data_IF_556613213772
#
_entry.id   IF_556613213772
#
_cell.length_a   1.000
_cell.length_b   1.000
_cell.length_c   1.000
_cell.angle_alpha   90.00
_cell.angle_beta   90.00
_cell.angle_gamma   90.00
#
_symmetry.space_group_name_H-M   'P 1'
#
loop_
_entity.id
_entity.type
_entity.pdbx_description
1 polymer ?
#
# COMPACT_ATOMS: atom_id res chain seq x y z
N UNK A 1 -18.65 4.61 -24.80
CA UNK A 1 -18.08 5.87 -23.22
C UNK A 1 -18.97 5.44 -22.76
N UNK A 2 -20.46 5.46 -22.77
CA UNK A 2 -21.29 5.82 -21.67
C UNK A 2 -21.87 4.22 -21.15
N UNK A 3 -21.32 3.41 -21.89
CA UNK A 3 -21.68 1.92 -21.74
C UNK A 3 -20.31 1.63 -20.72
N UNK A 4 -19.39 2.43 -20.50
CA UNK A 4 -17.99 2.23 -20.01
C UNK A 4 -18.06 2.81 -18.43
N UNK A 5 -19.28 3.95 -18.05
CA UNK A 5 -19.79 4.39 -17.14
C UNK A 5 -20.27 3.77 -15.87
N UNK A 6 -20.93 2.34 -16.19
CA UNK A 6 -21.33 1.01 -14.71
C UNK A 6 -19.84 0.55 -14.53
N UNK A 7 -18.86 0.66 -14.07
CA UNK A 7 -18.37 0.26 -12.97
C UNK A 7 -18.12 -1.09 -12.84
N UNK A 8 -19.04 -2.38 -13.03
CA UNK A 8 -19.37 -3.39 -13.37
C UNK A 8 -18.77 -3.92 -15.05
N UNK A 9 -19.19 -3.16 -15.59
CA UNK A 9 -19.36 -3.24 -17.00
C UNK A 9 -17.53 -3.10 -17.35
N UNK A 10 -17.37 -1.82 -16.48
CA UNK A 10 -15.97 -1.68 -16.69
C UNK A 10 -14.97 -2.32 -16.18
N UNK A 11 -15.18 -2.80 -14.85
CA UNK A 11 -14.08 -3.83 -14.40
C UNK A 11 -14.15 -5.13 -15.55
N UNK A 12 -15.49 -5.68 -16.01
CA UNK A 12 -15.33 -6.53 -17.04
C UNK A 12 -14.40 -6.61 -18.59
N UNK A 13 -14.37 -4.72 -19.07
CA UNK A 13 -13.72 -4.54 -19.52
C UNK A 13 -12.06 -4.23 -19.53
N UNK A 14 -11.56 -4.22 -18.25
CA UNK A 14 -10.50 -3.95 -17.82
C UNK A 14 -9.98 -5.28 -17.81
N UNK A 15 -10.86 -6.46 -17.27
CA UNK A 15 -10.75 -7.91 -17.09
C UNK A 15 -11.13 -8.63 -17.52
N UNK A 16 -10.85 -9.16 -18.76
CA UNK A 16 -11.77 -9.99 -19.46
C UNK A 16 -12.02 -11.22 -19.03
N UNK A 17 -12.70 -11.98 -18.66
CA UNK A 17 -12.78 -13.11 -18.34
C UNK A 17 -12.21 -14.31 -19.43
N UNK A 18 -12.15 -14.42 -20.72
CA UNK A 18 -11.76 -14.97 -21.85
C UNK A 18 -10.62 -13.91 -22.91
N UNK A 19 -9.25 -14.38 -23.18
CA UNK A 19 -8.62 -13.30 -24.02
C UNK A 19 -7.52 -12.50 -23.50
N UNK A 20 -6.67 -11.52 -23.86
CA UNK A 20 -5.63 -10.65 -23.65
C UNK A 20 -6.74 -9.78 -22.85
N UNK A 21 -5.89 -9.36 -21.94
CA UNK A 21 -5.94 -7.55 -20.91
C UNK A 21 -5.91 -6.60 -22.34
N UNK A 22 -6.84 -6.12 -22.52
CA UNK A 22 -6.73 -4.60 -23.71
C UNK A 22 -5.97 -3.85 -23.12
N UNK A 23 -5.66 -3.13 -24.43
CA UNK A 23 -3.66 -2.33 -24.58
C UNK A 23 -4.08 -1.46 -23.76
N UNK A 24 -3.16 -1.14 -23.31
CA UNK A 24 -3.11 0.59 -22.67
C UNK A 24 -3.55 2.01 -23.97
N UNK A 25 -4.78 2.55 -23.41
CA UNK A 25 -5.20 3.47 -24.50
C UNK A 25 -6.66 3.02 -25.52
N UNK A 26 -6.81 1.35 -25.11
CA UNK A 26 -8.16 0.97 -25.21
C UNK A 26 -9.07 1.25 -24.60
N UNK A 27 -8.75 1.38 -23.48
CA UNK A 27 -9.65 1.66 -22.18
C UNK A 27 -9.79 3.15 -22.29
N UNK A 28 -11.09 3.58 -22.10
CA UNK A 28 -11.49 5.16 -22.42
C UNK A 28 -10.25 6.01 -21.56
N UNK A 29 -10.79 5.43 -20.87
CA UNK A 29 -10.32 6.58 -19.19
C UNK A 29 -8.82 5.87 -18.76
N UNK A 30 -7.89 5.51 -20.02
CA UNK A 30 -6.64 5.54 -19.42
C UNK A 30 -5.45 6.43 -19.66
N UNK A 31 -5.94 7.49 -20.97
CA UNK A 31 -5.18 8.60 -20.63
C UNK A 31 -5.44 9.60 -20.16
N UNK A 32 -7.02 9.49 -19.73
CA UNK A 32 -7.71 10.17 -18.85
C UNK A 32 -6.68 10.77 -17.43
N UNK A 33 -6.80 8.99 -17.05
CA UNK A 33 -6.17 8.58 -15.67
C UNK A 33 -5.17 9.21 -15.77
N UNK A 34 -4.12 8.50 -16.64
CA UNK A 34 -2.33 8.91 -16.77
C UNK A 34 -2.07 10.41 -16.86
N UNK A 35 -3.10 11.01 -17.74
CA UNK A 35 -2.30 12.78 -17.50
C UNK A 35 -2.65 13.11 -15.78
N UNK A 36 -3.94 13.18 -15.64
CA UNK A 36 -4.37 13.33 -14.54
C UNK A 36 -3.20 13.17 -13.16
N UNK A 37 -2.69 11.87 -13.07
CA UNK A 37 -1.57 11.52 -12.33
C UNK A 37 -0.17 12.01 -12.48
N UNK A 38 0.45 12.46 -13.84
CA UNK A 38 1.18 12.95 -13.86
C UNK A 38 1.47 14.68 -13.26
N UNK A 39 2.62 14.31 -12.96
CA UNK A 39 3.52 15.81 -11.84
C UNK A 39 4.75 16.33 -12.80
N UNK A 40 4.19 17.49 -13.29
CA UNK A 40 5.17 18.13 -14.73
C UNK A 40 5.10 17.47 -15.75
N UNK A 41 6.43 17.48 -16.51
CA UNK A 41 5.95 17.15 -17.87
C UNK A 41 6.71 15.86 -17.95
N UNK A 42 6.53 14.99 -18.62
CA UNK A 42 7.00 13.62 -18.71
C UNK A 42 8.14 13.64 -19.74
N UNK A 43 9.11 13.01 -18.58
CA UNK A 43 10.31 12.89 -19.18
C UNK A 43 11.15 11.64 -19.01
N UNK A 44 11.68 10.59 -19.80
CA UNK A 44 12.08 9.45 -19.39
C UNK A 44 13.46 9.73 -19.25
N UNK A 45 13.64 8.68 -17.86
CA UNK A 45 14.29 8.92 -16.77
C UNK A 45 15.71 7.84 -17.06
N UNK A 46 16.85 8.20 -17.53
CA UNK A 46 17.65 7.13 -17.85
C UNK A 46 17.81 6.22 -16.58
N UNK A 47 17.88 6.64 -15.70
CA UNK A 47 17.93 5.85 -14.40
C UNK A 47 16.76 6.37 -13.72
N UNK A 48 15.57 5.40 -13.77
CA UNK A 48 14.26 5.63 -13.50
C UNK A 48 14.16 4.90 -11.96
N UNK A 49 13.55 5.71 -10.73
CA UNK A 49 13.10 5.93 -9.57
C UNK A 49 11.76 5.00 -9.57
N UNK A 50 11.33 4.21 -8.44
CA UNK A 50 10.04 4.34 -7.71
C UNK A 50 10.41 4.03 -6.13
N UNK A 51 9.54 4.94 -5.90
CA UNK A 51 9.17 5.82 -4.01
C UNK A 51 7.52 4.84 -3.86
N UNK A 52 7.87 3.87 -2.82
CA UNK A 52 6.84 3.17 -2.21
C UNK A 52 6.62 4.45 -1.34
N UNK A 53 5.18 4.87 -0.90
CA UNK A 53 4.81 5.12 0.50
C UNK A 53 4.00 4.29 0.97
N UNK A 54 4.28 3.96 2.05
CA UNK A 54 3.44 2.72 2.77
C UNK A 54 3.37 3.67 4.26
N UNK A 55 1.77 3.43 4.70
CA UNK A 55 1.00 3.95 5.72
C UNK A 55 0.27 4.02 5.83
N UNK A 56 -0.91 4.14 7.21
CA UNK A 56 -2.48 3.84 7.49
C UNK A 56 -2.90 5.32 6.77
N UNK A 57 -4.14 6.11 6.48
CA UNK A 57 -4.85 6.88 6.42
C UNK A 57 -4.84 7.84 7.86
N UNK A 58 -3.83 9.22 7.66
CA UNK A 58 -3.79 10.10 8.54
C UNK A 58 -2.54 10.36 8.61
N UNK A 59 -1.55 8.70 8.75
CA UNK A 59 -0.13 8.87 9.22
C UNK A 59 1.07 9.70 8.38
N UNK A 60 0.75 10.72 7.18
CA UNK A 60 0.93 11.82 6.56
C UNK A 60 2.18 11.46 6.01
N UNK A 61 1.87 10.41 5.10
CA UNK A 61 2.67 10.31 4.02
C UNK A 61 2.85 11.64 2.65
N UNK A 62 2.03 11.95 2.98
CA UNK A 62 2.10 13.70 1.72
C UNK A 62 3.56 14.69 2.28
N UNK A 63 3.49 14.87 3.70
CA UNK A 63 4.52 15.45 4.03
C UNK A 63 5.77 14.28 4.17
N UNK A 64 6.19 13.45 4.02
CA UNK A 64 7.42 12.55 3.78
C UNK A 64 7.80 12.76 2.08
N UNK A 65 6.61 12.49 1.81
CA UNK A 65 6.59 12.81 0.01
C UNK A 65 7.44 13.74 -0.75
N UNK A 66 6.90 14.67 -0.21
CA UNK A 66 7.84 15.93 -0.52
C UNK A 66 9.52 16.04 0.11
N UNK A 67 9.91 15.78 1.23
CA UNK A 67 10.67 15.91 1.40
C UNK A 67 11.65 14.69 0.60
N UNK A 68 11.08 13.44 0.20
CA UNK A 68 12.05 12.06 -0.16
C UNK A 68 11.88 12.76 -1.54
N UNK A 69 11.04 13.46 -2.50
CA UNK A 69 11.12 14.05 -3.86
C UNK A 69 12.16 14.73 -3.75
N UNK A 70 12.54 15.41 -3.18
CA UNK A 70 13.53 16.50 -3.09
C UNK A 70 14.68 15.77 -3.02
N UNK A 71 15.00 15.34 -2.24
CA UNK A 71 16.19 14.88 -1.19
C UNK A 71 16.86 13.27 -2.73
N UNK A 72 15.75 12.89 -3.05
CA UNK A 72 16.06 11.88 -5.06
C UNK A 72 15.78 12.15 -5.77
N UNK A 73 15.55 13.36 -6.39
CA UNK A 73 15.64 14.48 -7.45
C UNK A 73 14.78 14.00 -8.22
N UNK A 74 13.35 14.06 -7.67
CA UNK A 74 11.96 13.06 -8.51
C UNK A 74 11.10 14.22 -8.92
N UNK A 75 11.75 15.51 -9.54
CA UNK A 75 11.04 16.72 -10.27
C UNK A 75 10.01 16.25 -11.22
N UNK A 76 9.89 15.16 -11.83
CA UNK A 76 8.56 14.78 -12.67
C UNK A 76 8.31 13.51 -11.85
N UNK A 77 6.87 12.91 -11.98
CA UNK A 77 6.62 11.38 -12.05
C UNK A 77 5.21 11.48 -11.76
N UNK A 78 5.09 10.17 -11.64
CA UNK A 78 3.67 9.88 -12.05
C UNK A 78 2.92 9.49 -10.82
N UNK A 79 2.09 9.89 -10.25
CA UNK A 79 1.62 9.14 -8.54
C UNK A 79 0.41 8.60 -8.42
N UNK A 80 0.62 6.92 -8.14
CA UNK A 80 0.11 6.34 -8.37
C UNK A 80 -1.16 6.03 -6.97
N UNK A 81 -1.82 6.62 -7.38
CA UNK A 81 -2.57 6.62 -5.50
C UNK A 81 -4.10 5.91 -6.16
N UNK A 82 -4.76 4.48 -5.71
CA UNK A 82 -6.08 4.36 -5.98
C UNK A 82 -7.39 5.40 -5.68
N UNK A 83 -7.10 6.33 -4.47
CA UNK A 83 -8.39 7.17 -3.85
C UNK A 83 -7.91 8.17 -5.03
N UNK A 84 -6.94 8.81 -5.75
CA UNK A 84 -7.20 10.01 -6.73
C UNK A 84 -7.42 9.05 -8.20
N UNK A 85 -6.92 7.63 -8.23
CA UNK A 85 -7.71 7.26 -9.44
C UNK A 85 -9.56 7.16 -9.25
N UNK A 86 -9.98 6.73 -8.05
CA UNK A 86 -11.29 6.25 -8.11
C UNK A 86 -12.21 7.93 -8.29
N UNK A 87 -11.57 9.39 -7.87
CA UNK A 87 -11.62 10.18 -7.56
C UNK A 87 -12.12 10.72 -9.44
N UNK A 88 -10.80 10.67 -9.94
CA UNK A 88 -10.84 11.01 -11.34
C UNK A 88 -12.11 9.96 -12.58
N UNK A 89 -12.14 9.08 -11.92
CA UNK A 89 -13.11 7.57 -12.46
C UNK A 89 -14.42 8.75 -11.92
N UNK A 90 -15.06 8.72 -10.92
CA UNK A 90 -16.29 9.16 -10.42
C UNK A 90 -16.24 10.65 -11.34
N UNK A 91 -15.68 11.76 -11.30
CA UNK A 91 -15.45 12.96 -11.73
C UNK A 91 -15.55 13.13 -13.86
N UNK A 92 -15.74 11.61 -13.56
CA UNK A 92 -15.63 11.31 -15.33
C UNK A 92 -17.00 10.66 -15.42
N UNK A 93 -18.05 10.96 -14.33
CA UNK A 93 -19.09 9.90 -14.36
C UNK A 93 -19.29 8.24 -14.37
N UNK A 94 -18.01 7.77 -14.20
CA UNK A 94 -18.43 6.18 -13.08
C UNK A 94 -19.00 6.50 -12.21
N UNK A 95 -19.69 5.06 -12.41
CA UNK A 95 -20.99 4.68 -11.29
C UNK A 95 -20.39 3.56 -10.82
N UNK A 96 -20.43 3.30 -9.19
CA UNK A 96 -19.95 2.36 -8.83
C UNK A 96 -21.24 1.98 -8.01
N UNK A 97 -21.64 0.31 -7.70
CA UNK A 97 -22.25 -0.24 -7.30
C UNK A 97 -22.12 -0.41 -5.81
N UNK A 98 -22.99 -0.52 -4.54
CA UNK A 98 -22.89 -0.64 -3.24
C UNK A 98 -22.06 -2.00 -2.99
N UNK A 99 -21.71 -2.72 -3.98
CA UNK A 99 -20.63 -3.65 -3.65
C UNK A 99 -19.34 -3.72 -3.05
N UNK A 100 -18.64 -4.39 -1.87
CA UNK A 100 -17.46 -3.83 -1.58
C UNK A 100 -16.28 -4.59 -2.57
N UNK A 101 -16.89 -5.20 -3.65
CA UNK A 101 -15.94 -5.40 -4.31
C UNK A 101 -15.11 -4.91 -6.13
N UNK A 102 -16.66 -4.40 -6.71
CA UNK A 102 -16.72 -3.34 -8.04
C UNK A 102 -15.16 -2.18 -7.99
N UNK A 103 -15.48 -1.86 -6.62
CA UNK A 103 -14.35 -0.46 -7.01
C UNK A 103 -13.00 -0.28 -6.46
N UNK A 104 -12.96 -1.13 -5.51
CA UNK A 104 -11.24 -2.10 -5.43
C UNK A 104 -10.84 -2.78 -6.58
N UNK A 105 -11.85 -3.24 -7.32
CA UNK A 105 -11.11 -4.32 -8.22
C UNK A 105 -11.21 -3.31 -9.80
N UNK A 106 -11.84 -2.24 -9.87
CA UNK A 106 -11.85 -1.33 -11.13
C UNK A 106 -10.20 -0.31 -10.59
N UNK A 107 -10.07 -0.04 -9.27
CA UNK A 107 -9.20 0.79 -8.61
C UNK A 107 -7.36 0.15 -9.35
N UNK A 108 -7.73 -0.70 -8.56
CA UNK A 108 -6.68 -1.70 -8.73
C UNK A 108 -5.98 -2.27 -10.28
N UNK A 109 -6.96 -2.26 -11.05
CA UNK A 109 -6.97 -2.63 -12.61
C UNK A 109 -5.97 -1.64 -12.95
N UNK A 110 -6.52 -0.05 -12.82
CA UNK A 110 -5.74 0.86 -13.29
C UNK A 110 -4.81 1.43 -12.84
N UNK A 111 -4.75 1.40 -11.28
CA UNK A 111 -3.14 1.15 -10.84
C UNK A 111 -2.57 -0.01 -11.39
N UNK A 112 -2.20 -1.27 -11.46
CA UNK A 112 -1.93 -1.57 -12.41
C UNK A 112 -1.74 -1.12 -14.18
N UNK A 113 -2.34 -0.64 -14.65
CA UNK A 113 -2.06 -0.28 -16.23
C UNK A 113 -1.41 0.87 -15.90
N UNK A 114 -1.63 1.94 -15.19
CA UNK A 114 -0.73 3.49 -15.28
C UNK A 114 0.77 2.78 -14.56
N UNK A 115 0.70 2.00 -13.93
CA UNK A 115 2.44 1.68 -13.48
C UNK A 115 2.90 0.73 -14.83
N UNK A 116 2.11 -0.28 -15.13
CA UNK A 116 3.07 -0.59 -16.47
C UNK A 116 3.45 0.24 -17.50
N UNK A 117 2.56 1.38 -18.05
CA UNK A 117 2.66 2.31 -18.63
C UNK A 117 3.79 3.07 -18.33
N UNK A 118 3.50 3.76 -16.99
CA UNK A 118 4.94 4.45 -16.66
C UNK A 118 6.35 3.64 -16.71
N UNK A 119 5.91 2.43 -16.36
CA UNK A 119 7.38 1.93 -16.27
C UNK A 119 8.04 1.76 -18.21
N UNK A 120 6.99 1.60 -18.69
CA UNK A 120 7.25 1.24 -20.34
C UNK A 120 8.08 3.04 -20.78
N UNK A 121 7.47 4.00 -20.25
CA UNK A 121 7.71 5.42 -20.48
C UNK A 121 9.31 5.14 -19.66
N UNK A 122 9.51 4.73 -18.95
CA UNK A 122 10.72 4.63 -17.49
C UNK A 122 10.69 6.57 -16.83
N UNK A 123 9.14 6.62 -16.69
CA UNK A 123 8.62 7.68 -15.63
C UNK A 123 9.31 7.41 -14.55
N UNK A 124 9.65 8.05 -13.56
CA UNK A 124 9.61 7.83 -12.09
C UNK A 124 8.14 7.75 -11.65
N UNK A 125 8.08 6.92 -10.24
CA UNK A 125 6.81 6.69 -10.57
C UNK A 125 6.80 6.78 -8.58
N UNK A 126 5.77 7.71 -8.07
CA UNK A 126 5.53 7.50 -6.67
C UNK A 126 4.31 6.20 -6.48
N UNK A 127 4.09 5.57 -5.65
CA UNK A 127 3.04 4.64 -5.19
C UNK A 127 2.64 4.75 -3.37
N UNK A 128 1.21 5.50 -3.62
CA UNK A 128 1.25 5.69 -2.41
C UNK A 128 -0.01 4.11 -2.06
N UNK A 129 0.30 3.26 -0.82
CA UNK A 129 -0.51 2.44 -0.44
C UNK A 129 -0.21 2.04 0.90
N UNK A 130 -1.62 1.77 1.51
CA UNK A 130 -1.63 1.29 3.47
C UNK A 130 -0.67 0.58 3.55
N UNK A 131 -0.20 -0.44 2.86
CA UNK A 131 0.88 -1.12 3.55
C UNK A 131 0.03 -2.44 4.09
N UNK A 132 -1.34 -3.10 4.21
CA UNK A 132 -1.90 -3.62 4.46
C UNK A 132 -1.20 -5.21 4.32
N UNK A 133 -0.92 -5.33 3.13
CA UNK A 133 -0.07 -7.02 2.12
C UNK A 133 1.49 -6.30 1.65
N UNK A 134 1.81 -6.63 3.42
CA UNK A 134 3.85 -6.64 2.75
C UNK A 134 3.98 -7.08 1.14
N UNK A 135 2.85 -8.15 0.77
CA UNK A 135 3.71 -9.04 0.05
C UNK A 135 3.59 -8.48 -1.37
N UNK A 136 2.21 -7.69 -1.35
CA UNK A 136 1.87 -6.66 -2.85
C UNK A 136 3.02 -5.44 -3.25
N UNK A 137 3.46 -5.46 -1.67
CA UNK A 137 4.61 -4.20 -1.51
C UNK A 137 5.79 -4.84 -2.41
N UNK A 138 6.23 -5.51 -1.70
CA UNK A 138 7.24 -6.93 -2.01
C UNK A 138 6.99 -6.66 -3.84
N UNK A 139 6.54 -7.28 -3.89
CA UNK A 139 6.25 -8.04 -5.57
C UNK A 139 6.37 -6.37 -6.29
N UNK A 140 5.53 -5.52 -5.78
CA UNK A 140 5.91 -4.29 -6.72
C UNK A 140 7.43 -3.42 -6.79
N UNK A 141 8.07 -3.90 -5.49
CA UNK A 141 9.51 -3.76 -5.30
C UNK A 141 9.87 -4.60 -6.52
N UNK A 142 10.08 -5.86 -6.23
CA UNK A 142 10.88 -6.98 -7.21
C UNK A 142 11.07 -6.60 -8.56
N UNK A 143 9.28 -6.17 -9.10
CA UNK A 143 9.38 -6.07 -10.89
C UNK A 143 10.02 -4.73 -10.83
N UNK A 144 9.74 -4.00 -10.32
CA UNK A 144 10.74 -3.27 -10.60
C UNK A 144 11.74 -2.69 -10.77
N UNK A 145 12.91 -3.54 -9.62
CA UNK A 145 14.15 -3.64 -9.89
C UNK A 145 14.54 -4.57 -11.24
N UNK A 146 13.48 -5.55 -11.56
CA UNK A 146 13.63 -6.24 -12.46
C UNK A 146 13.78 -5.22 -14.28
N UNK A 147 13.00 -4.33 -13.97
CA UNK A 147 12.85 -3.32 -15.20
C UNK A 147 13.99 -1.86 -14.82
N UNK A 148 15.00 -2.43 -13.89
CA UNK A 148 16.10 -1.32 -14.06
C UNK A 148 15.87 -0.13 -13.31
N UNK A 149 14.91 -0.31 -12.31
CA UNK A 149 14.06 0.95 -11.49
C UNK A 149 14.84 0.58 -10.11
N UNK A 150 15.85 2.19 -9.74
CA UNK A 150 16.05 2.22 -8.35
C UNK A 150 15.07 2.55 -7.61
N UNK A 151 14.77 1.36 -6.61
CA UNK A 151 13.41 1.11 -5.34
C UNK A 151 13.59 2.23 -4.06
N UNK A 152 12.51 2.77 -3.73
CA UNK A 152 12.80 3.46 -2.64
C UNK A 152 11.30 3.47 -1.54
N UNK A 153 11.88 2.32 -0.45
CA UNK A 153 10.70 2.36 0.34
C UNK A 153 10.89 3.25 1.59
N UNK A 154 9.19 3.52 1.65
CA UNK A 154 9.21 4.27 2.59
C UNK A 154 8.15 4.23 3.55
N UNK A 155 7.97 3.77 4.87
CA UNK A 155 7.13 3.30 5.57
C UNK A 155 7.35 4.38 6.67
N UNK A 156 5.76 5.09 7.10
CA UNK A 156 5.64 6.37 7.55
C UNK A 156 4.29 5.43 8.50
N UNK A 157 4.87 5.83 9.78
CA UNK A 157 4.40 5.60 11.36
C UNK A 157 3.56 6.97 11.86
N UNK A 158 2.48 6.63 12.23
CA UNK A 158 1.74 7.75 13.29
C UNK A 158 0.76 6.63 14.20
N UNK A 159 0.74 7.06 15.80
CA UNK A 159 -0.14 6.38 16.57
C UNK A 159 -1.87 6.46 16.15
N UNK A 160 -2.44 5.52 16.49
CA UNK A 160 -3.97 5.03 16.06
C UNK A 160 -4.92 6.26 16.01
N UNK A 161 -4.20 7.09 17.39
CA UNK A 161 -5.31 8.46 17.49
C UNK A 161 -4.91 9.55 16.94
N UNK A 162 -3.47 9.56 16.73
CA UNK A 162 -2.91 10.61 15.83
C UNK A 162 -3.62 10.50 14.29
N UNK A 163 -3.30 9.37 13.95
CA UNK A 163 -4.40 8.83 12.17
C UNK A 163 -5.59 9.27 12.65
N UNK A 164 -6.60 8.83 13.42
CA UNK A 164 -7.84 8.93 13.52
C UNK A 164 -8.34 10.36 13.54
N UNK A 165 -7.57 11.07 14.29
CA UNK A 165 -7.84 12.37 14.56
C UNK A 165 -7.58 13.54 13.10
N UNK A 166 -6.80 13.20 12.24
CA UNK A 166 -6.28 13.83 11.30
C UNK A 166 -7.19 12.99 10.34
N UNK A 167 -7.75 11.96 10.12
CA UNK A 167 -8.84 11.22 9.23
C UNK A 167 -10.27 12.14 9.71
N UNK A 168 -10.38 12.52 10.69
CA UNK A 168 -11.44 13.22 11.06
C UNK A 168 -11.57 14.54 10.61
N UNK A 169 -10.12 15.50 10.72
CA UNK A 169 -10.19 16.84 10.49
C UNK A 169 -10.07 16.74 8.84
N UNK A 170 -9.75 15.64 8.01
CA UNK A 170 -9.77 15.50 6.87
C UNK A 170 -11.56 15.95 6.07
N UNK A 171 -11.90 14.79 6.86
CA UNK A 171 -12.99 14.76 6.44
C UNK A 171 -14.43 15.46 6.91
N UNK A 172 -13.58 16.36 8.01
CA UNK A 172 -14.52 17.67 8.07
C UNK A 172 -14.60 18.96 7.04
N UNK A 173 -12.92 18.98 6.63
CA UNK A 173 -12.55 20.00 5.52
C UNK A 173 -13.20 19.45 4.39
N UNK A 174 -13.34 18.38 3.75
CA UNK A 174 -14.12 17.37 2.93
C UNK A 174 -15.15 18.24 2.67
N UNK A 175 -16.00 18.25 3.72
CA UNK A 175 -17.73 18.69 3.94
C UNK A 175 -17.71 19.89 3.72
N UNK A 176 -17.30 20.59 4.56
CA UNK A 176 -16.53 22.28 4.52
C UNK A 176 -16.49 22.31 2.81
N UNK A 177 -15.98 22.10 2.06
CA UNK A 177 -15.17 22.53 1.34
C UNK A 177 -16.59 22.05 0.00
N UNK A 178 -17.08 21.10 0.12
CA UNK A 178 -17.87 20.62 -1.22
C UNK A 178 -16.71 19.77 -1.95
N UNK A 179 -16.10 19.34 -1.78
CA UNK A 179 -14.86 18.51 -2.65
C UNK A 179 -15.22 17.54 -3.39
N UNK A 180 -16.21 17.38 -3.23
CA UNK A 180 -16.42 16.09 -4.38
C UNK A 180 -15.54 14.47 -4.06
N UNK A 181 -14.64 14.74 -2.84
CA UNK A 181 -13.85 13.78 -2.60
C UNK A 181 -14.76 12.73 -1.43
N UNK A 182 -14.55 11.91 -1.26
CA UNK A 182 -15.14 10.84 -0.49
C UNK A 182 -14.59 10.93 0.79
N UNK A 183 -15.37 10.72 1.88
CA UNK A 183 -14.91 10.55 3.50
C UNK A 183 -14.44 9.27 3.85
N UNK A 184 -13.39 8.92 4.25
CA UNK A 184 -13.19 7.54 5.11
C UNK A 184 -13.49 7.74 6.76
N UNK A 185 -14.58 6.86 6.67
CA UNK A 185 -15.53 6.45 7.75
C UNK A 185 -13.74 5.76 8.81
N UNK A 186 -14.17 6.09 9.94
CA UNK A 186 -12.98 6.24 11.21
C UNK A 186 -12.39 4.71 11.39
N UNK A 187 -13.82 4.11 11.23
CA UNK A 187 -13.80 2.56 11.77
C UNK A 187 -12.68 2.08 10.42
N UNK A 188 -12.90 2.28 9.12
CA UNK A 188 -12.37 1.76 8.39
C UNK A 188 -10.88 2.22 8.26
N UNK A 189 -10.59 3.81 8.20
CA UNK A 189 -9.38 3.92 8.51
C UNK A 189 -8.74 3.09 10.00
N UNK A 190 -9.48 2.73 10.90
CA UNK A 190 -8.77 1.57 12.17
C UNK A 190 -8.72 0.33 11.31
N UNK A 191 -9.65 -0.06 10.99
CA UNK A 191 -9.04 -1.58 10.49
C UNK A 191 -8.30 -1.49 9.27
N UNK A 192 -7.66 -0.28 8.60
CA UNK A 192 -6.74 -0.47 7.87
C UNK A 192 -5.42 -0.24 8.52
N UNK A 193 -5.55 0.68 9.76
CA UNK A 193 -4.16 0.87 10.66
C UNK A 193 -4.02 -0.76 11.30
N UNK A 194 -5.11 -1.31 11.85
CA UNK A 194 -4.73 -2.49 12.44
C UNK A 194 -4.22 -3.06 11.53
N UNK A 195 -5.01 -3.31 10.19
CA UNK A 195 -4.40 -4.06 9.30
C UNK A 195 -2.82 -4.10 8.76
N UNK A 196 -2.36 -3.24 9.05
CA UNK A 196 -0.79 -2.49 8.62
C UNK A 196 0.48 -2.90 9.96
N UNK A 197 -0.52 -2.53 11.00
CA UNK A 197 0.55 -2.67 12.55
C UNK A 197 0.51 -4.08 12.82
N UNK A 198 -0.42 -4.83 13.20
CA UNK A 198 -0.99 -6.22 13.77
C UNK A 198 -1.26 -7.46 12.92
N UNK A 199 -1.24 -6.92 11.91
CA UNK A 199 -1.34 -8.68 11.29
C UNK A 199 0.01 -9.53 10.81
N UNK A 200 0.54 -10.41 10.54
CA UNK A 200 1.91 -10.69 10.40
C UNK A 200 2.14 -10.61 9.04
N UNK A 201 0.99 -9.67 8.34
CA UNK A 201 1.26 -9.59 6.93
C UNK A 201 1.45 -8.24 6.44
N UNK A 202 1.15 -7.54 7.75
CA UNK A 202 1.49 -5.88 7.28
C UNK A 202 2.77 -5.75 7.19
N UNK A 203 3.03 -4.54 6.46
CA UNK A 203 4.13 -4.19 6.40
C UNK A 203 5.09 -3.08 7.44
N UNK A 204 4.55 -2.77 8.53
CA UNK A 204 5.21 -3.34 9.66
C UNK A 204 6.25 -3.86 10.61
N UNK A 205 4.64 -4.58 10.62
CA UNK A 205 5.51 -5.90 10.75
C UNK A 205 6.18 -6.59 10.26
N UNK A 206 6.63 -6.89 9.24
CA UNK A 206 7.70 -6.98 7.99
C UNK A 206 8.99 -6.59 8.17
N UNK A 207 8.85 -5.21 8.60
CA UNK A 207 10.51 -4.50 8.33
C UNK A 207 10.91 -4.51 10.01
N UNK A 208 10.07 -4.56 11.01
CA UNK A 208 10.38 -5.13 12.43
C UNK A 208 11.28 -6.84 12.64
N UNK A 209 10.79 -8.03 11.71
CA UNK A 209 10.97 -8.70 11.68
C UNK A 209 12.62 -9.24 11.06
N UNK A 210 13.11 -8.40 10.76
CA UNK A 210 14.30 -8.43 9.45
C UNK A 210 14.15 -9.12 8.22
N UNK A 211 13.02 -8.75 8.18
CA UNK A 211 12.33 -9.38 6.85
C UNK A 211 13.26 -8.45 5.61
N UNK A 212 14.14 -9.47 4.55
CA UNK A 212 14.56 -8.44 3.24
C UNK A 212 13.96 -7.71 3.01
N UNK A 213 13.67 -6.64 3.35
CA UNK A 213 13.69 -5.80 1.75
C UNK A 213 14.34 -5.32 1.00
N UNK A 214 14.01 -6.13 -0.25
CA UNK A 214 14.88 -6.15 -1.14
C UNK A 214 14.99 -4.20 -2.03
N UNK A 215 14.62 -3.68 -1.14
CA UNK A 215 14.47 -1.96 -1.97
C UNK A 215 15.88 -1.80 -1.66
N UNK A 216 16.41 -0.70 -2.41
CA UNK A 216 17.67 -0.02 -2.37
C UNK A 216 17.88 0.87 -1.54
N UNK A 217 16.90 1.79 -1.03
CA UNK A 217 16.84 2.18 0.07
C UNK A 217 15.71 2.31 0.87
N UNK A 218 16.11 1.74 1.77
CA UNK A 218 14.74 1.72 2.92
C UNK A 218 14.10 3.35 4.24
N UNK A 219 13.32 3.69 4.40
CA UNK A 219 13.08 4.54 5.49
C UNK A 219 11.77 3.92 6.25
N UNK A 220 12.15 4.70 7.57
CA UNK A 220 11.49 4.69 8.54
C UNK A 220 10.73 5.86 9.52
N UNK A 221 9.74 6.49 9.09
CA UNK A 221 9.44 7.88 9.64
C UNK A 221 8.70 7.92 10.70
N UNK A 222 8.76 7.91 11.76
CA UNK A 222 7.58 8.52 12.97
C UNK A 222 7.29 9.83 12.45
N UNK A 223 5.54 10.15 12.46
CA UNK A 223 4.87 11.24 12.43
C UNK A 223 4.05 11.51 13.39
N UNK A 224 4.52 11.06 14.82
CA UNK A 224 2.94 11.12 15.66
C UNK A 224 3.24 12.51 16.22
N UNK A 225 3.77 13.80 15.70
CA UNK A 225 3.40 15.19 16.57
C UNK A 225 3.17 15.83 15.40
N UNK A 226 1.96 16.50 15.51
CA UNK A 226 1.64 17.35 14.62
C UNK A 226 2.12 18.64 14.85
N UNK A 227 2.54 19.06 13.31
CA UNK A 227 3.63 20.66 13.25
C UNK A 227 5.17 20.32 12.94
N UNK A 228 4.87 18.80 13.40
CA UNK A 228 6.75 18.92 13.87
C UNK A 228 7.00 18.90 11.80
N UNK A 229 8.13 18.44 11.89
CA UNK A 229 8.49 17.31 10.73
C UNK A 229 8.51 16.20 11.55
N UNK A 230 8.55 15.01 9.94
CA UNK A 230 8.91 13.72 10.18
C UNK A 230 9.67 12.95 10.71
N UNK A 231 10.13 12.31 11.97
CA UNK A 231 11.39 12.22 12.49
C UNK A 231 11.81 10.79 11.54
N UNK A 232 13.05 10.86 10.99
CA UNK A 232 13.73 9.72 10.48
C UNK A 232 14.17 8.92 11.69
N UNK A 233 13.51 7.62 11.80
CA UNK A 233 14.11 6.65 12.80
C UNK A 233 15.09 5.39 12.72
N UNK A 234 14.74 5.77 11.02
CA UNK A 234 16.11 4.47 10.11
C UNK A 234 15.64 4.39 8.95
N UNK A 235 16.88 4.46 8.34
CA UNK A 235 17.67 4.29 7.09
C UNK A 235 18.48 3.58 6.70
N UNK A 236 18.32 2.69 5.45
CA UNK A 236 18.95 1.60 4.67
C UNK A 236 19.13 2.14 3.28
N UNK A 237 20.89 2.19 3.28
CA UNK A 237 21.36 2.50 1.76
C UNK A 237 22.18 1.21 1.27
N UNK A 238 21.91 -0.03 0.14
CA UNK A 238 22.21 -1.13 -0.18
C UNK A 238 22.27 -1.79 1.50
N UNK A 239 23.74 -2.02 1.36
CA UNK A 239 24.11 -2.82 2.79
C UNK A 239 24.59 -2.17 4.22
N UNK A 240 24.21 -0.44 4.05
CA UNK A 240 24.55 0.14 4.79
C UNK A 240 23.33 0.57 5.51
N UNK A 241 23.10 0.80 7.01
CA UNK A 241 22.32 1.13 8.09
C UNK A 241 22.88 2.38 8.28
N UNK A 242 22.15 3.43 8.45
CA UNK A 242 22.09 4.76 9.14
C UNK A 242 20.62 4.77 10.08
N UNK A 243 21.38 5.18 11.69
CA UNK A 243 19.94 4.99 12.06
C UNK A 243 20.00 6.52 12.44
N UNK A 244 19.37 7.12 12.43
CA UNK A 244 19.28 8.68 12.90
C UNK A 244 19.75 8.68 14.61
N UNK A 245 20.54 9.75 14.91
CA UNK A 245 20.95 9.62 16.65
C UNK A 245 19.79 9.54 17.88
N UNK A 246 18.58 9.70 16.72
CA UNK A 246 17.52 9.02 17.86
C UNK A 246 16.74 7.58 18.32
N UNK A 247 17.52 7.08 17.34
CA UNK A 247 17.16 5.77 17.32
C UNK A 247 17.41 4.81 18.34
N UNK A 248 18.23 5.28 19.42
CA UNK A 248 18.36 5.10 20.93
C UNK A 248 17.22 5.33 21.63
N UNK A 249 15.96 5.98 21.27
CA UNK A 249 15.00 6.73 21.48
C UNK A 249 14.35 5.64 21.53
N UNK A 250 14.39 5.02 20.28
CA UNK A 250 13.07 3.95 20.17
C UNK A 250 13.66 3.26 21.50
N UNK A 251 14.64 2.63 22.06
CA UNK A 251 14.98 1.97 23.68
C UNK A 251 14.58 2.38 24.37
N UNK A 252 14.57 3.71 24.40
CA UNK A 252 14.24 5.11 25.74
C UNK A 252 12.48 5.38 24.96
N UNK A 253 11.69 5.38 24.19
CA UNK A 253 10.26 5.60 24.44
C UNK A 253 9.61 4.90 25.01
N UNK A 254 8.69 5.61 25.80
CA UNK A 254 7.34 4.99 26.43
C UNK A 254 7.08 3.61 26.03
N UNK A 255 6.89 2.67 27.06
CA UNK A 255 5.78 1.44 26.49
C UNK A 255 5.17 1.62 25.62
N UNK A 256 3.99 2.38 25.82
CA UNK A 256 3.06 2.67 25.29
C UNK A 256 3.10 3.04 23.56
N UNK A 257 4.32 3.73 23.41
CA UNK A 257 4.80 4.14 22.29
C UNK A 257 5.42 3.39 21.49
N UNK A 258 6.05 2.04 22.43
CA UNK A 258 6.53 0.37 21.65
C UNK A 258 6.00 -0.30 21.73
N UNK A 259 4.02 -0.02 22.28
CA UNK A 259 3.82 -1.45 22.33
C UNK A 259 3.05 -1.51 20.84
N UNK A 260 2.84 -1.01 20.07
CA UNK A 260 2.58 -1.37 18.31
C UNK A 260 3.81 -1.86 18.27
N UNK A 261 5.05 -1.84 17.77
CA UNK A 261 6.30 -2.68 17.75
C UNK A 261 6.58 -3.47 18.13
N UNK A 262 6.38 -3.79 19.78
CA UNK A 262 6.60 -4.65 20.53
C UNK A 262 5.38 -5.89 20.22
N UNK A 263 4.15 -5.53 20.08
CA UNK A 263 3.76 -6.34 20.03
C UNK A 263 3.33 -7.01 18.75
N UNK A 264 3.68 -6.65 17.32
CA UNK A 264 4.39 -7.20 16.40
C UNK A 264 5.54 -7.83 16.52
N UNK A 265 6.67 -7.96 17.07
CA UNK A 265 7.84 -8.46 17.71
C UNK A 265 7.24 -9.96 18.13
N UNK A 266 6.14 -9.53 19.46
CA UNK A 266 5.39 -11.19 20.04
C UNK A 266 4.35 -11.85 19.14
N UNK A 267 3.71 -11.08 18.07
CA UNK A 267 2.78 -11.41 17.46
C UNK A 267 3.59 -12.28 16.56
N UNK A 268 5.13 -12.19 15.61
CA UNK A 268 5.80 -12.52 14.76
C UNK A 268 6.24 -14.28 15.50
N UNK A 269 6.47 -14.60 16.68
CA UNK A 269 7.11 -15.56 17.00
C UNK A 269 5.93 -16.53 17.28
N UNK A 270 5.02 -16.54 17.21
CA UNK A 270 3.75 -17.37 17.72
C UNK A 270 3.20 -17.91 16.22
N UNK A 271 4.16 -18.94 15.73
CA UNK A 271 3.88 -19.67 14.49
C UNK A 271 2.57 -20.52 14.78
N UNK A 272 1.57 -20.37 14.42
CA UNK A 272 0.21 -20.79 14.35
C UNK A 272 0.34 -22.42 13.69
N UNK A 273 1.17 -22.93 13.58
CA UNK A 273 1.72 -23.91 12.34
C UNK A 273 1.27 -25.30 13.61
N UNK A 274 1.13 -25.10 14.96
CA UNK A 274 1.10 -26.33 15.86
C UNK A 274 -0.17 -26.85 15.63
N UNK A 275 -1.22 -26.30 15.52
CA UNK A 275 -2.91 -27.01 15.88
C UNK A 275 -3.52 -27.58 14.67
N UNK A 276 -2.89 -27.44 13.51
CA UNK A 276 -3.41 -27.29 11.99
C UNK A 276 -3.14 -28.95 11.98
N UNK A 277 -2.13 -29.32 12.46
CA UNK A 277 -0.98 -30.44 12.23
C UNK A 277 -1.68 -31.67 13.42
N UNK A 278 -2.21 -31.48 14.29
CA UNK A 278 -2.90 -32.17 15.25
C UNK A 278 -4.11 -32.61 14.79
N UNK A 279 -5.00 -31.93 14.08
CA UNK A 279 -6.43 -31.96 13.88
C UNK A 279 -6.18 -32.69 12.77
N UNK A 280 -4.87 -32.70 11.55
CA UNK A 280 -4.64 -33.79 10.39
C UNK A 280 -4.55 -35.10 11.13
N UNK A 281 -3.71 -35.26 11.88
CA UNK A 281 -3.26 -36.49 12.16
C UNK A 281 -4.50 -37.12 13.08
N UNK A 282 -5.61 -36.24 13.54
CA UNK A 282 -6.99 -37.09 14.03
C UNK A 282 -8.08 -37.36 13.01
N UNK A 283 -8.10 -36.79 12.41
CA UNK A 283 -8.59 -36.93 10.84
C UNK A 283 -8.21 -38.37 10.33
N UNK A 284 -7.11 -38.24 10.44
CA UNK A 284 -6.52 -39.13 9.30
C UNK A 284 -6.67 -41.21 10.17
N UNK A 285 -6.48 -40.85 11.06
CA UNK A 285 -7.00 -41.87 12.34
C UNK A 285 -8.36 -42.47 12.24
N UNK A 286 -9.18 -41.44 12.25
CA UNK A 286 -10.04 -42.00 12.56
C UNK A 286 -11.05 -42.27 10.96
N UNK A 287 -10.07 -41.94 9.72
CA UNK A 287 -10.58 -42.55 8.55
C UNK A 287 -10.32 -44.28 8.38
N UNK A 288 -8.76 -44.46 8.88
CA UNK A 288 -8.04 -45.79 9.55
C UNK A 288 -8.88 -47.08 9.95
N UNK A 289 -9.61 -46.03 11.26
CA UNK A 289 -10.46 -46.94 11.71
C UNK A 289 -11.88 -47.51 11.40
N UNK A 290 -12.21 -46.48 10.95
CA UNK A 290 -13.69 -46.72 10.01
C UNK A 290 -13.24 -47.36 8.58
N UNK A 291 -12.28 -47.86 8.15
CA UNK A 291 -11.82 -48.96 6.97
C UNK A 291 -11.47 -50.54 7.57
N UNK A 292 -11.93 -50.44 8.78
CA UNK A 292 -11.56 -51.75 9.63
C UNK A 292 -12.88 -52.45 10.28
N UNK A 293 -14.02 -51.70 9.75
CA UNK A 293 -15.17 -52.32 10.26
C UNK A 293 -16.19 -52.81 9.16
N UNK A 294 -15.48 -52.37 8.07
CA UNK A 294 -16.36 -53.97 6.82
C UNK A 294 -15.58 -54.36 6.18
N UNK A 295 -14.93 -55.54 6.77
CA UNK A 295 -14.78 -56.57 6.65
C UNK A 295 -15.07 -57.91 7.43
N UNK A 296 -16.08 -58.59 7.49
CA UNK A 296 -16.50 -59.43 7.81
C UNK A 296 -18.53 -59.37 7.39
#
# INVERSE_FOLDING_TARGET
MEELRDGKKLLAAIKPKTGAAPAFGEIPFDTIIFNALLNGVPNASTSPKILILCGPPGCGKSTVKTNLLAQNSMDTYINIDPDEIRTILMSNGVTFPADKTTMPGVTNAFNKRMSDEAQRQHLNIVFDTTGQNFKAVSDIIYSSKQLGYKSIFSIIWASLETCQRRVQSRNQYLKDTNSGRIELPLEVAESIYNGFVTTPRGTASMLLLDYPVRADEVYLYNNNVNGTEPQMLYHKVGANVEFSTNFPGFYNMNISDKEPYITLMRSGGKRSGSKKRSDIKKRNNKRKTNKRRFKY
#
